data_IF_413884677199
#
_entry.id   IF_413884677199
#
_cell.length_a   1.000
_cell.length_b   1.000
_cell.length_c   1.000
_cell.angle_alpha   90.00
_cell.angle_beta   90.00
_cell.angle_gamma   90.00
#
_symmetry.space_group_name_H-M   'P 1'
#
loop_
_entity.id
_entity.type
_entity.pdbx_description
1 polymer ?
#
# COMPACT_ATOMS: atom_id res chain seq x y z
N UNK A 1 -14.09 -21.00 9.94
CA UNK A 1 -13.01 -20.26 9.29
C UNK A 1 -12.97 -20.80 7.26
N UNK A 2 -13.20 -19.84 6.95
CA UNK A 2 -13.12 -20.00 5.01
C UNK A 2 -11.38 -20.52 4.65
N UNK A 3 -11.55 -21.12 3.69
CA UNK A 3 -10.22 -21.65 3.56
C UNK A 3 -9.13 -20.47 2.83
N UNK A 4 -8.34 -20.81 3.05
CA UNK A 4 -7.43 -19.64 2.83
C UNK A 4 -6.06 -20.52 2.37
N UNK A 5 -4.67 -19.48 1.11
CA UNK A 5 -3.37 -19.83 1.54
C UNK A 5 -2.78 -18.49 1.58
N UNK A 6 -1.72 -18.49 2.00
CA UNK A 6 -1.09 -17.20 1.83
C UNK A 6 0.96 -17.79 1.89
N UNK A 7 1.29 -16.98 0.81
CA UNK A 7 2.39 -17.53 -0.18
C UNK A 7 3.27 -16.16 0.30
N UNK A 8 4.37 -16.04 0.37
CA UNK A 8 5.91 -15.10 0.73
C UNK A 8 5.88 -14.26 -0.86
N UNK A 9 5.97 -13.19 -1.33
CA UNK A 9 6.25 -12.72 -1.72
C UNK A 9 7.90 -12.20 -1.81
N UNK A 10 9.01 -12.45 -2.60
CA UNK A 10 10.13 -11.75 -2.71
C UNK A 10 10.36 -10.60 -2.91
N UNK A 11 10.15 -9.44 -2.73
CA UNK A 11 10.95 -8.06 -3.50
C UNK A 11 12.25 -7.42 -2.94
N UNK A 12 12.57 -6.43 -3.13
CA UNK A 12 13.42 -5.44 -2.69
C UNK A 12 13.21 -4.59 -3.32
N UNK A 13 12.59 -4.04 -3.07
CA UNK A 13 11.80 -2.28 -3.48
C UNK A 13 12.82 -1.77 -3.58
N UNK A 14 13.27 -1.19 -4.24
CA UNK A 14 14.03 0.40 -4.88
C UNK A 14 13.91 1.48 -4.45
N UNK A 15 14.77 2.46 -3.41
CA UNK A 15 14.52 3.87 -3.36
C UNK A 15 14.25 4.78 -4.87
N UNK A 16 13.67 5.20 -5.25
CA UNK A 16 12.52 5.92 -6.02
C UNK A 16 12.27 7.51 -5.08
N UNK A 17 13.95 8.17 -5.37
CA UNK A 17 13.29 9.63 -4.92
C UNK A 17 12.32 10.38 -5.37
N UNK A 18 11.91 10.14 -6.62
CA UNK A 18 11.02 11.12 -7.47
C UNK A 18 9.82 10.87 -6.98
N UNK A 19 9.71 9.21 -6.54
CA UNK A 19 8.09 8.72 -6.19
C UNK A 19 8.29 9.53 -4.70
N UNK A 20 9.23 9.09 -3.65
CA UNK A 20 9.74 9.40 -2.66
C UNK A 20 8.98 10.95 -2.25
N UNK A 21 9.46 12.10 -2.48
CA UNK A 21 9.52 13.21 -3.21
C UNK A 21 8.09 13.64 -3.19
N UNK A 22 7.39 13.14 -4.36
CA UNK A 22 5.88 13.33 -4.57
C UNK A 22 4.91 12.94 -3.11
N UNK A 23 5.21 11.61 -2.60
CA UNK A 23 4.06 11.56 -1.43
C UNK A 23 4.72 12.40 -0.33
N UNK A 24 5.94 12.70 -0.06
CA UNK A 24 6.15 14.12 1.26
C UNK A 24 5.97 15.43 0.64
N UNK A 25 5.59 15.41 -0.63
CA UNK A 25 5.32 16.77 -1.17
C UNK A 25 6.93 17.80 -1.11
N UNK A 26 7.97 17.47 -1.15
CA UNK A 26 8.71 18.33 -0.87
C UNK A 26 9.62 18.43 -2.14
N UNK A 27 10.11 19.74 -2.67
CA UNK A 27 10.86 19.67 -4.08
C UNK A 27 12.34 19.57 -3.73
N UNK A 28 12.88 20.09 -2.51
CA UNK A 28 14.31 19.69 -1.92
C UNK A 28 14.52 18.73 -1.04
N UNK A 29 15.47 18.03 -1.06
CA UNK A 29 15.56 17.11 0.21
C UNK A 29 17.16 17.93 0.61
N UNK A 30 17.44 18.41 2.17
CA UNK A 30 19.49 18.10 2.62
C UNK A 30 20.04 17.34 2.37
N UNK A 31 20.92 17.35 2.20
CA UNK A 31 22.05 16.17 1.85
C UNK A 31 21.69 15.34 3.11
N UNK A 32 21.86 15.53 4.56
CA UNK A 32 22.24 14.82 5.73
C UNK A 32 20.82 14.77 5.69
N UNK A 33 19.59 15.04 5.44
CA UNK A 33 18.49 14.47 5.82
C UNK A 33 18.31 13.24 4.70
N UNK A 34 18.76 13.69 3.46
CA UNK A 34 18.50 12.18 2.18
C UNK A 34 19.58 11.14 3.04
N UNK A 35 20.85 11.12 3.64
CA UNK A 35 21.66 10.22 3.71
C UNK A 35 20.95 9.59 5.22
N UNK A 36 19.77 9.82 6.26
CA UNK A 36 19.15 9.68 7.37
C UNK A 36 18.03 8.75 6.31
N UNK A 37 17.63 9.41 5.39
CA UNK A 37 16.40 8.55 4.57
C UNK A 37 17.16 7.44 3.93
N UNK A 38 18.03 7.15 3.34
CA UNK A 38 18.31 5.98 2.83
C UNK A 38 18.62 4.88 3.96
N UNK A 39 19.46 5.50 5.21
CA UNK A 39 19.86 4.68 6.11
C UNK A 39 18.44 3.84 6.75
N UNK A 40 17.42 4.65 6.60
CA UNK A 40 16.00 4.22 7.37
C UNK A 40 15.40 3.38 6.45
N UNK A 41 15.87 3.51 4.88
CA UNK A 41 14.64 2.93 4.21
C UNK A 41 15.66 1.68 4.22
N UNK A 42 16.57 1.25 4.05
CA UNK A 42 17.58 0.22 4.05
C UNK A 42 17.03 -0.82 5.09
N UNK A 43 17.08 0.10 6.34
CA UNK A 43 16.59 -0.46 8.03
C UNK A 43 15.36 -1.29 7.57
N UNK A 44 14.09 -0.51 7.16
CA UNK A 44 12.84 -0.51 7.16
C UNK A 44 12.85 -1.27 6.15
N UNK A 45 12.92 -1.90 5.01
CA UNK A 45 12.54 -2.63 3.89
C UNK A 45 13.03 -3.91 4.52
N UNK A 46 13.62 -4.00 5.44
CA UNK A 46 13.17 -5.48 6.68
C UNK A 46 12.60 -5.92 7.43
N UNK A 47 12.11 -4.62 7.76
CA UNK A 47 10.18 -4.69 7.97
C UNK A 47 9.23 -5.01 7.64
N UNK A 48 9.51 -5.23 5.95
CA UNK A 48 8.57 -5.41 4.76
C UNK A 48 7.84 -6.76 5.20
N UNK A 49 6.81 -7.04 5.13
CA UNK A 49 6.14 -8.29 4.49
C UNK A 49 4.97 -8.12 3.70
N UNK A 50 5.28 -9.26 2.81
CA UNK A 50 5.06 -8.92 1.43
C UNK A 50 4.26 -10.40 1.24
N UNK A 51 2.51 -10.28 0.98
CA UNK A 51 1.90 -11.54 0.96
C UNK A 51 0.97 -11.71 -0.48
N UNK A 52 0.72 -12.79 -1.18
CA UNK A 52 0.25 -13.32 -1.82
C UNK A 52 -1.08 -14.14 -1.10
N UNK A 53 -2.14 -13.77 -0.58
CA UNK A 53 -2.97 -14.42 0.12
C UNK A 53 -4.32 -14.38 -0.68
N UNK A 54 -4.67 -15.75 -1.14
CA UNK A 54 -6.29 -16.62 -1.69
C UNK A 54 -7.09 -16.38 -0.91
N UNK A 55 -7.94 -15.85 -0.95
CA UNK A 55 -9.43 -16.16 -0.25
C UNK A 55 -10.81 -16.63 -0.89
N UNK A 56 -10.80 -17.60 -0.71
CA UNK A 56 -11.68 -18.44 -2.01
C UNK A 56 -11.29 -18.11 -3.12
N UNK A 57 -11.96 -17.85 -4.25
CA UNK A 57 -11.61 -17.79 -5.46
C UNK A 57 -10.68 -16.48 -5.64
N UNK A 58 -10.67 -15.67 -5.21
CA UNK A 58 -10.01 -14.17 -5.30
C UNK A 58 -8.60 -14.13 -4.49
N UNK A 59 -7.43 -13.89 -5.11
CA UNK A 59 -6.23 -13.60 -4.82
C UNK A 59 -5.60 -12.04 -4.78
N UNK A 60 -5.25 -11.86 -3.66
CA UNK A 60 -5.07 -10.65 -3.44
C UNK A 60 -3.35 -10.34 -2.84
N UNK A 61 -3.20 -9.08 -3.40
CA UNK A 61 -1.51 -8.98 -3.12
C UNK A 61 -1.75 -7.95 -1.43
N UNK A 62 -0.63 -8.25 -0.47
CA UNK A 62 -1.01 -7.35 0.75
C UNK A 62 0.48 -7.47 0.90
N UNK A 63 0.86 -5.80 1.45
CA UNK A 63 2.31 -5.11 1.77
C UNK A 63 2.17 -4.49 3.18
N UNK A 64 2.94 -4.51 3.85
CA UNK A 64 3.28 -3.44 5.28
C UNK A 64 4.61 -3.50 5.96
N UNK A 65 4.09 -2.52 7.05
CA UNK A 65 5.17 -2.40 7.53
C UNK A 65 5.04 -2.73 8.92
N UNK A 66 5.90 -3.43 9.68
CA UNK A 66 6.12 -3.90 11.06
C UNK A 66 5.54 -2.84 12.00
N UNK A 67 5.00 -3.04 13.50
CA UNK A 67 4.70 -2.46 14.15
C UNK A 67 6.34 -1.26 14.90
N UNK A 68 7.08 -1.48 14.29
CA UNK A 68 8.50 -1.28 15.04
C UNK A 68 8.83 -0.19 13.97
N UNK A 69 8.13 -0.05 12.84
CA UNK A 69 8.31 1.07 11.64
C UNK A 69 7.37 2.27 12.87
N UNK A 70 6.14 1.63 13.08
CA UNK A 70 5.09 3.19 13.47
C UNK A 70 5.47 3.66 14.80
N UNK A 71 6.06 2.51 15.58
CA UNK A 71 6.68 3.29 16.81
C UNK A 71 8.06 4.12 16.72
N UNK A 72 9.13 4.14 15.76
CA UNK A 72 9.99 4.71 15.20
C UNK A 72 9.49 5.72 14.56
N UNK A 73 8.90 6.17 14.07
CA UNK A 73 7.53 7.39 13.41
C UNK A 73 7.55 8.51 14.42
N UNK A 74 6.54 7.08 15.47
CA UNK A 74 6.19 8.02 16.39
C UNK A 74 7.02 8.73 17.47
N UNK A 75 8.48 8.45 17.92
CA UNK A 75 9.01 8.48 18.36
C UNK A 75 9.62 9.98 17.91
N UNK A 76 9.55 9.68 16.84
CA UNK A 76 10.40 11.27 15.87
C UNK A 76 9.44 12.41 15.97
N UNK A 77 7.95 11.89 15.70
CA UNK A 77 6.79 12.81 16.11
C UNK A 77 7.20 13.79 17.60
N UNK A 78 7.29 12.89 18.53
CA UNK A 78 7.62 13.70 19.97
C UNK A 78 9.14 14.87 19.75
N UNK A 79 10.22 14.67 19.17
CA UNK A 79 11.36 15.31 19.10
C UNK A 79 11.69 16.22 17.44
N UNK A 80 11.24 15.92 16.82
CA UNK A 80 11.48 16.63 15.65
C UNK A 80 10.15 16.91 14.37
N UNK A 81 9.40 17.34 14.70
CA UNK A 81 8.02 17.15 13.95
C UNK A 81 8.14 17.01 12.12
N UNK A 82 8.86 18.39 11.79
CA UNK A 82 9.38 18.62 10.44
C UNK A 82 10.20 17.33 9.70
N UNK A 83 11.08 16.59 10.68
CA UNK A 83 11.69 15.47 10.30
C UNK A 83 10.59 14.14 10.32
N UNK A 84 9.64 14.47 11.07
CA UNK A 84 9.14 13.08 11.53
C UNK A 84 7.80 12.62 10.03
N UNK A 85 7.43 14.13 9.74
CA UNK A 85 6.74 13.98 8.31
C UNK A 85 7.43 13.18 6.96
N UNK A 86 8.69 13.54 6.91
CA UNK A 86 9.35 12.74 5.79
C UNK A 86 9.96 11.57 6.34
N UNK A 87 9.77 10.76 7.26
CA UNK A 87 9.92 9.54 8.01
C UNK A 87 8.89 8.86 7.77
N UNK A 88 7.31 9.81 7.87
CA UNK A 88 6.16 8.83 7.84
C UNK A 88 6.29 9.45 6.40
N UNK A 89 6.44 9.77 5.59
CA UNK A 89 6.24 9.72 3.96
C UNK A 89 7.14 8.37 3.24
N UNK A 90 8.51 8.28 4.28
CA UNK A 90 9.02 7.16 3.71
C UNK A 90 8.66 5.83 3.66
N UNK A 91 7.70 5.53 4.91
CA UNK A 91 7.17 4.41 5.24
C UNK A 91 6.22 4.09 4.21
N UNK A 92 4.95 5.11 4.18
CA UNK A 92 4.28 5.00 2.52
C UNK A 92 5.23 4.60 1.36
N UNK A 93 6.53 5.19 0.72
CA UNK A 93 7.04 5.36 -0.19
C UNK A 93 7.52 3.75 -0.45
N UNK A 94 7.83 3.20 0.82
CA UNK A 94 8.08 1.57 0.70
C UNK A 94 7.08 0.87 0.55
N UNK A 95 6.03 0.92 0.95
CA UNK A 95 4.89 0.17 0.81
C UNK A 95 4.56 0.58 -0.84
N UNK A 96 4.82 1.85 -1.36
CA UNK A 96 3.66 1.81 -2.43
C UNK A 96 5.35 1.47 -3.49
N UNK A 97 6.29 2.16 -3.61
CA UNK A 97 7.18 0.80 -4.30
C UNK A 97 7.02 -0.64 -4.18
N UNK A 98 6.80 -0.98 -3.26
CA UNK A 98 6.82 -2.94 -3.85
C UNK A 98 5.44 -3.24 -3.87
N UNK A 99 4.52 -1.73 -3.97
CA UNK A 99 2.96 -2.74 -4.46
C UNK A 99 3.61 -2.25 -6.17
N UNK A 100 4.08 -1.15 -6.73
CA UNK A 100 4.32 -0.85 -7.77
C UNK A 100 5.08 -2.29 -8.59
N UNK A 101 6.61 -2.64 -7.76
CA UNK A 101 7.46 -3.52 -8.41
C UNK A 101 6.90 -4.84 -8.63
N UNK A 102 5.80 -5.32 -7.83
CA UNK A 102 4.81 -6.39 -7.87
C UNK A 102 3.93 -6.21 -9.00
N UNK A 103 3.00 -4.82 -9.21
CA UNK A 103 2.17 -5.02 -9.84
C UNK A 103 2.09 -3.66 -10.71
N UNK A 104 3.03 -3.28 -11.90
CA UNK A 104 3.59 -2.03 -12.59
C UNK A 104 2.42 -1.22 -12.54
N UNK A 105 1.15 -1.92 -13.82
CA UNK A 105 -0.25 -1.73 -13.68
C UNK A 105 -0.60 -0.30 -12.91
N UNK A 106 -0.27 -0.62 -11.80
CA UNK A 106 -1.07 0.38 -10.61
C UNK A 106 0.59 2.16 -11.05
N UNK A 107 1.39 2.14 -11.62
CA UNK A 107 2.15 3.35 -12.05
C UNK A 107 0.88 3.65 -13.18
N UNK A 108 0.88 3.25 -14.35
CA UNK A 108 -0.07 3.56 -15.01
C UNK A 108 -1.72 3.70 -14.88
N UNK A 109 -2.51 3.05 -14.28
CA UNK A 109 -3.46 3.35 -13.26
C UNK A 109 -3.32 4.59 -12.51
N UNK A 110 -2.50 5.03 -11.98
CA UNK A 110 -1.85 5.92 -10.73
C UNK A 110 -2.07 5.35 -9.42
N UNK A 111 -2.87 4.36 -9.02
CA UNK A 111 -3.12 4.08 -7.56
C UNK A 111 -3.91 2.52 -7.62
N UNK A 112 -3.85 1.51 -6.70
CA UNK A 112 -4.54 0.58 -6.24
C UNK A 112 -5.33 0.40 -5.45
N UNK A 113 -6.82 -0.17 -6.28
CA UNK A 113 -8.22 -0.15 -5.64
C UNK A 113 -8.39 -0.84 -4.73
N UNK A 114 -9.03 -0.81 -3.69
CA UNK A 114 -8.83 -1.38 -2.26
C UNK A 114 -10.15 -1.92 -2.65
N UNK A 115 -9.75 -3.40 -2.24
CA UNK A 115 -10.62 -4.36 -2.37
C UNK A 115 -11.98 -4.40 -1.18
N UNK A 116 -12.99 -4.84 -1.35
CA UNK A 116 -14.46 -4.97 -0.37
C UNK A 116 -13.83 -5.76 0.62
N UNK A 117 -13.88 -5.65 1.62
CA UNK A 117 -13.46 -6.47 2.85
C UNK A 117 -14.62 -7.55 3.39
N UNK A 118 -14.59 -8.76 2.84
CA UNK A 118 -15.31 -9.39 2.63
C UNK A 118 -15.26 -10.52 3.82
N UNK A 119 -15.92 -11.14 4.46
CA UNK A 119 -15.65 -12.19 5.64
C UNK A 119 -14.57 -12.78 5.51
N UNK A 120 -14.49 -13.70 4.39
CA UNK A 120 -13.08 -14.27 3.98
C UNK A 120 -11.36 -13.51 3.44
N UNK A 121 -12.07 -12.27 3.18
CA UNK A 121 -10.62 -11.87 3.10
C UNK A 121 -10.69 -11.20 4.36
N UNK A 122 -11.16 -10.71 5.43
CA UNK A 122 -11.39 -9.98 7.43
C UNK A 122 -10.02 -11.21 8.15
N UNK A 123 -10.88 -12.67 7.63
CA UNK A 123 -10.44 -13.70 8.42
C UNK A 123 -8.90 -13.99 7.68
N UNK A 124 -8.59 -14.14 6.50
CA UNK A 124 -7.68 -14.28 6.23
C UNK A 124 -6.14 -13.45 6.48
N UNK A 125 -6.68 -11.76 6.65
CA UNK A 125 -5.85 -10.71 7.42
C UNK A 125 -5.62 -10.73 8.77
N UNK A 126 -6.83 -11.38 9.36
CA UNK A 126 -6.47 -11.35 10.84
C UNK A 126 -5.60 -12.60 11.12
N UNK A 127 -5.54 -13.57 10.32
CA UNK A 127 -4.74 -14.79 10.43
C UNK A 127 -3.22 -14.61 10.13
N UNK A 128 -2.92 -13.54 8.85
CA UNK A 128 -1.62 -12.87 8.73
C UNK A 128 -1.14 -12.07 10.17
N UNK A 129 -2.24 -11.50 10.96
CA UNK A 129 -1.63 -10.54 12.25
C UNK A 129 -1.83 -9.03 11.78
N UNK A 130 -2.72 -8.89 10.24
CA UNK A 130 -3.11 -7.16 9.87
C UNK A 130 -4.60 -7.31 9.77
N UNK A 131 -5.36 -7.62 10.58
CA UNK A 131 -6.80 -7.77 10.85
C UNK A 131 -7.56 -6.37 9.91
N UNK A 132 -8.58 -6.30 9.32
CA UNK A 132 -9.29 -5.16 9.28
C UNK A 132 -9.88 -4.50 10.15
N UNK A 133 -10.40 -3.26 10.00
CA UNK A 133 -10.53 -2.18 10.87
C UNK A 133 -11.91 -1.88 9.95
N UNK A 134 -12.69 -2.39 10.31
CA UNK A 134 -14.46 -1.80 9.83
C UNK A 134 -14.93 -0.50 10.56
N UNK A 135 -13.96 0.20 11.36
CA UNK A 135 -14.83 1.26 11.90
C UNK A 135 -14.53 2.54 11.49
N UNK A 136 -13.21 2.48 10.76
CA UNK A 136 -12.36 3.47 9.90
C UNK A 136 -11.99 3.17 8.64
N UNK A 137 -12.49 1.83 7.99
CA UNK A 137 -12.46 1.17 6.55
C UNK A 137 -11.22 1.43 6.38
N UNK A 138 -10.11 0.47 7.29
CA UNK A 138 -8.54 0.60 6.97
C UNK A 138 -8.00 -1.03 7.45
N UNK A 139 -7.09 -1.05 7.14
CA UNK A 139 -6.19 -2.15 7.98
C UNK A 139 -5.60 -1.69 9.36
N UNK A 140 -5.32 -2.43 10.14
CA UNK A 140 -4.69 -2.08 11.48
C UNK A 140 -3.31 -1.45 11.47
N UNK A 141 -2.31 -1.68 10.57
CA UNK A 141 -1.55 -1.21 10.04
C UNK A 141 -1.27 0.01 9.94
N UNK A 142 -0.69 0.81 10.38
CA UNK A 142 -0.62 1.82 8.92
C UNK A 142 -0.05 2.61 8.43
N UNK A 143 1.30 1.72 7.65
CA UNK A 143 1.63 1.56 6.54
C UNK A 143 1.78 -0.10 6.33
N UNK A 144 0.37 0.16 5.22
CA UNK A 144 0.01 -1.31 4.73
C UNK A 144 -1.23 -0.93 4.07
N UNK A 145 -1.20 -2.09 2.70
CA UNK A 145 -1.59 -2.14 1.25
C UNK A 145 -2.38 -3.39 0.96
N UNK A 146 -3.40 -3.68 0.92
CA UNK A 146 -4.20 -4.78 0.05
C UNK A 146 -4.80 -4.20 -0.85
N UNK A 147 -4.55 -5.27 -1.61
CA UNK A 147 -5.15 -4.84 -3.55
C UNK A 147 -5.20 -6.29 -3.90
N UNK A 148 -6.17 -6.11 -5.45
CA UNK A 148 -6.22 -7.00 -6.36
C UNK A 148 -4.87 -7.69 -6.83
N UNK A 149 -4.68 -9.09 -6.56
CA UNK A 149 -4.08 -9.91 -7.57
C UNK A 149 -4.30 -10.65 -8.07
N UNK A 150 -3.96 -11.08 -9.76
CA UNK A 150 -3.60 -10.06 -10.54
C UNK A 150 -4.06 -8.87 -10.42
N UNK A 151 -3.33 -7.29 -10.85
CA UNK A 151 -3.80 -6.31 -10.84
C UNK A 151 -5.51 -6.57 -11.55
N UNK A 152 -6.34 -5.65 -10.92
CA UNK A 152 -7.79 -5.30 -11.50
C UNK A 152 -8.67 -4.20 -11.37
N UNK A 153 -9.16 -3.59 -12.12
CA UNK A 153 -9.69 -2.22 -12.56
C UNK A 153 -8.97 -0.85 -12.06
N UNK A 154 -9.77 0.17 -11.29
CA UNK A 154 -9.47 1.02 -11.03
C UNK A 154 -10.78 1.99 -9.70
N UNK A 155 -10.32 2.83 -9.64
CA UNK A 155 -11.79 3.60 -8.91
C UNK A 155 -13.16 3.16 -8.68
N UNK A 156 -13.34 2.67 -10.33
CA UNK A 156 -14.56 1.84 -10.02
C UNK A 156 -14.68 0.85 -9.29
N UNK A 157 -14.19 -0.12 -9.13
CA UNK A 157 -14.13 -1.27 -8.02
C UNK A 157 -13.41 -0.95 -6.84
N UNK A 158 -12.66 0.28 -6.54
CA UNK A 158 -12.41 0.65 -5.07
C UNK A 158 -13.00 0.68 -4.08
N UNK A 159 -12.94 -0.24 -3.17
CA UNK A 159 -14.06 0.01 -1.70
C UNK A 159 -14.06 1.32 -0.81
N UNK A 160 -12.69 2.18 -0.88
CA UNK A 160 -12.41 2.88 -0.66
C UNK A 160 -12.75 4.51 -1.16
N UNK A 161 -13.32 4.40 -2.54
CA UNK A 161 -13.73 5.52 -3.23
C UNK A 161 -14.83 6.44 -2.57
N UNK A 162 -15.76 5.90 -1.74
CA UNK A 162 -16.28 7.34 -1.17
C UNK A 162 -15.74 8.43 -0.62
N UNK A 163 -14.43 7.53 0.42
CA UNK A 163 -13.78 8.44 0.82
C UNK A 163 -11.93 8.96 0.25
N UNK A 164 -12.26 8.76 -0.61
CA UNK A 164 -11.32 8.58 -1.43
C UNK A 164 -10.52 10.17 -1.78
N UNK A 165 -9.12 10.34 -1.56
CA UNK A 165 -9.29 12.08 -1.77
C UNK A 165 -8.88 11.89 -2.94
N UNK A 166 -8.50 11.18 -3.55
CA UNK A 166 -8.01 11.35 -5.25
C UNK A 166 -9.36 11.22 -5.84
N UNK A 167 -10.19 9.76 -6.01
CA UNK A 167 -11.26 10.04 -6.53
C UNK A 167 -12.23 10.98 -6.34
N UNK A 168 -12.27 11.26 -5.02
CA UNK A 168 -13.37 12.51 -5.01
C UNK A 168 -14.82 12.35 -4.63
N UNK A 169 -15.49 10.15 -4.30
CA UNK A 169 -16.38 9.51 -4.64
C UNK A 169 -16.71 9.85 -5.93
N UNK A 170 -15.77 9.88 -7.17
CA UNK A 170 -16.55 9.91 -8.41
C UNK A 170 -15.85 8.94 -9.40
N UNK A 171 -16.94 7.89 -9.54
CA UNK A 171 -16.52 6.50 -10.36
C UNK A 171 -16.32 6.74 -11.78
N UNK A 172 -16.21 7.72 -11.87
CA UNK A 172 -15.99 8.27 -13.61
C UNK A 172 -14.19 8.88 -13.73
N UNK A 173 -13.69 9.06 -12.16
CA UNK A 173 -12.70 9.48 -12.50
C UNK A 173 -11.08 8.06 -12.86
N UNK A 174 -11.95 7.04 -13.30
CA UNK A 174 -10.78 6.40 -13.75
C UNK A 174 -10.11 6.09 -15.19
N UNK A 175 -8.96 7.09 -14.65
CA UNK A 175 -7.93 7.68 -16.19
C UNK A 175 -7.68 6.51 -17.00
N UNK A 176 -7.55 5.37 -16.83
CA UNK A 176 -6.94 4.26 -17.96
C UNK A 176 -8.00 2.66 -17.77
N UNK A 177 -8.60 2.43 -18.56
CA UNK A 177 -8.39 1.25 -19.21
C UNK A 177 -7.81 0.81 -19.88
N UNK A 178 -6.85 -0.12 -18.83
CA UNK A 178 -5.78 -1.49 -19.45
C UNK A 178 -6.50 -2.18 -20.12
N UNK A 179 -5.46 -2.76 -21.36
CA UNK A 179 -5.94 -3.89 -22.87
C UNK A 179 -5.97 -4.85 -21.75
N UNK A 180 -6.94 -5.58 -21.90
CA UNK A 180 -7.65 -7.05 -20.90
C UNK A 180 -8.35 -6.94 -19.88
N UNK A 181 -8.96 -5.68 -19.35
CA UNK A 181 -9.18 -5.14 -18.36
C UNK A 181 -11.01 -4.15 -18.67
N UNK A 182 -11.02 -4.27 -19.85
CA UNK A 182 -12.36 -3.58 -20.70
C UNK A 182 -13.32 -3.57 -19.06
N UNK A 183 -14.17 -2.76 -18.59
CA UNK A 183 -15.56 -3.21 -18.28
C UNK A 183 -16.35 -3.71 -19.24
N UNK A 184 -16.68 -5.37 -18.82
CA UNK A 184 -17.43 -5.99 -19.88
C UNK A 184 -16.77 -7.50 -20.38
N UNK A 185 -15.55 -7.48 -19.60
CA UNK A 185 -14.97 -8.84 -20.22
C UNK A 185 -15.06 -10.19 -19.22
N UNK A 186 -15.69 -9.70 -17.89
CA UNK A 186 -16.04 -11.02 -17.24
C UNK A 186 -17.06 -12.21 -18.05
N UNK A 187 -16.56 -12.95 -18.71
CA UNK A 187 -17.08 -14.25 -18.81
C UNK A 187 -16.89 -15.63 -17.73
#
# INVERSE_FOLDING_TARGET
MAEYTSEAVEVTPYFDVEMFMGVAQETRIGGQVMDRLVENWEKWCKELTVRRVKAGKIEYLVAWLSEAVENEVDAMWDTAPSDAHLFNSLAQAIVMATIQDVLPEVQDAGCAPAPKPTEALQDALEAEGIPYNLSVTALTRRYAVVTHHPFKGGCEICYLLPDCPKGNGDKSASTVVLPGYEPGSAD
#
